data_IF_596849300880
#
_entry.id   IF_596849300880
#
_cell.length_a   1.000
_cell.length_b   1.000
_cell.length_c   1.000
_cell.angle_alpha   90.00
_cell.angle_beta   90.00
_cell.angle_gamma   90.00
#
_symmetry.space_group_name_H-M   'P 1'
#
loop_
_entity.id
_entity.type
_entity.pdbx_description
1 polymer ?
#
# COMPACT_ATOMS: atom_id res chain seq x y z
N UNK A 1 0.15 57.31 53.16
CA UNK A 1 0.90 56.98 52.11
C UNK A 1 0.24 55.16 51.46
N UNK A 2 -1.35 54.86 50.59
CA UNK A 2 -1.92 54.20 50.29
C UNK A 2 -2.22 53.99 48.42
N UNK A 3 -1.16 54.74 47.84
CA UNK A 3 -2.00 54.71 46.62
C UNK A 3 -0.96 54.04 45.50
N UNK A 4 0.19 53.23 45.92
CA UNK A 4 1.29 52.33 45.36
C UNK A 4 0.59 50.94 44.91
N UNK A 5 -0.14 50.36 45.60
CA UNK A 5 -0.70 49.07 45.07
C UNK A 5 -1.96 48.76 44.02
N UNK A 6 -2.69 50.04 43.87
CA UNK A 6 -3.69 49.67 42.96
C UNK A 6 -3.03 49.66 41.23
N UNK A 7 -1.83 50.00 41.11
CA UNK A 7 -1.31 50.42 39.73
C UNK A 7 -0.58 49.04 39.18
N UNK A 8 -0.19 48.18 40.61
CA UNK A 8 0.28 46.78 40.02
C UNK A 8 -0.92 45.80 39.87
N UNK A 9 -1.89 45.67 40.43
CA UNK A 9 -2.74 44.85 40.49
C UNK A 9 -3.60 45.40 39.02
N UNK A 10 -3.58 45.70 38.19
CA UNK A 10 -4.27 46.04 36.94
C UNK A 10 -3.15 45.58 35.76
N UNK A 11 -1.93 45.49 36.20
CA UNK A 11 -0.72 45.02 35.25
C UNK A 11 -0.45 43.67 34.68
N UNK A 12 -1.17 42.86 36.29
CA UNK A 12 -1.28 41.93 35.83
C UNK A 12 -2.20 40.68 35.46
N UNK A 13 -3.68 41.38 35.25
CA UNK A 13 -4.55 40.79 34.68
C UNK A 13 -4.80 41.23 32.84
N UNK A 14 -3.86 41.73 32.29
CA UNK A 14 -3.71 41.64 30.76
C UNK A 14 -3.13 40.24 30.35
N UNK A 15 -1.55 40.14 31.22
CA UNK A 15 -1.04 39.10 31.24
C UNK A 15 -1.57 37.62 30.97
N UNK A 16 -2.91 37.39 31.71
CA UNK A 16 -3.55 36.47 31.76
C UNK A 16 -4.64 35.78 30.70
N UNK A 17 -4.82 36.72 30.18
CA UNK A 17 -4.93 36.36 28.39
C UNK A 17 -3.83 35.39 27.73
N UNK A 18 -3.87 33.76 28.55
CA UNK A 18 -3.13 33.29 28.14
C UNK A 18 -3.52 32.61 26.61
N UNK A 19 -3.56 33.10 25.68
CA UNK A 19 -2.57 32.35 24.42
C UNK A 19 -3.22 31.30 24.44
N UNK A 20 -4.44 31.23 24.02
CA UNK A 20 -5.00 29.93 23.21
C UNK A 20 -4.90 30.20 21.22
N UNK A 21 -3.33 29.51 21.86
CA UNK A 21 -2.98 28.75 20.74
C UNK A 21 -4.26 27.88 19.92
N UNK A 22 -4.91 28.33 18.89
CA UNK A 22 -5.68 27.63 17.94
C UNK A 22 -4.67 26.18 17.59
N UNK A 23 -4.78 25.54 18.20
CA UNK A 23 -4.29 23.88 18.07
C UNK A 23 -5.28 23.62 16.61
N UNK A 24 -3.97 23.78 15.37
CA UNK A 24 -4.53 23.85 14.50
C UNK A 24 -4.25 22.32 14.79
N UNK A 25 -5.50 21.57 14.52
CA UNK A 25 -5.40 19.76 14.66
C UNK A 25 -5.39 19.64 13.15
N UNK A 26 -4.22 19.46 13.11
CA UNK A 26 -3.21 18.62 11.84
C UNK A 26 -4.19 17.28 11.50
N UNK A 27 -5.27 17.66 10.67
CA UNK A 27 -6.08 16.09 9.94
C UNK A 27 -4.73 15.40 9.72
N UNK A 28 -5.05 13.87 10.38
CA UNK A 28 -4.02 13.46 9.82
C UNK A 28 -4.30 13.02 7.92
N UNK A 29 -3.01 13.20 7.49
CA UNK A 29 -2.86 12.89 5.83
C UNK A 29 -3.60 11.70 5.91
N UNK A 30 -4.43 11.69 4.98
CA UNK A 30 -4.99 10.21 4.57
C UNK A 30 -4.20 8.93 4.57
N UNK A 31 -4.52 7.95 4.45
CA UNK A 31 -3.34 6.95 4.48
C UNK A 31 -3.68 6.34 3.11
N UNK A 32 -2.49 5.86 2.14
CA UNK A 32 -2.59 5.23 1.27
C UNK A 32 -3.97 4.16 1.05
N UNK A 33 -3.97 3.47 2.01
CA UNK A 33 -5.19 2.43 2.14
C UNK A 33 -6.74 3.09 1.82
N UNK A 34 -6.75 4.51 2.67
CA UNK A 34 -7.82 5.53 2.45
C UNK A 34 -7.98 6.29 1.22
N UNK A 35 -6.80 6.03 0.03
CA UNK A 35 -7.12 6.92 -0.73
C UNK A 35 -6.87 5.87 -2.04
N UNK A 36 -7.35 4.68 -1.97
CA UNK A 36 -7.18 4.06 -2.74
C UNK A 36 -9.11 3.53 -3.10
N UNK A 37 -9.54 3.43 -2.17
CA UNK A 37 -11.32 3.38 -2.19
C UNK A 37 -11.70 4.81 -2.42
N UNK A 38 -11.07 5.71 -2.41
CA UNK A 38 -11.66 7.30 -3.48
C UNK A 38 -11.83 7.09 -4.57
N UNK A 39 -10.79 6.28 -5.44
CA UNK A 39 -10.49 5.95 -6.42
C UNK A 39 -10.94 4.69 -7.05
N UNK A 40 -12.11 3.63 -6.01
CA UNK A 40 -12.49 2.76 -6.64
C UNK A 40 -11.88 1.28 -6.41
N UNK A 41 -11.02 1.77 -5.85
CA UNK A 41 -9.43 0.60 -5.89
C UNK A 41 -9.80 -0.07 -4.53
N UNK A 42 -9.58 -1.10 -4.24
CA UNK A 42 -9.58 -1.93 -2.66
C UNK A 42 -8.57 -1.50 -1.93
N UNK A 43 -8.80 -1.55 -1.10
CA UNK A 43 -7.76 -0.90 0.78
C UNK A 43 -6.58 -1.47 0.68
N UNK A 44 -6.60 -3.06 0.11
CA UNK A 44 -5.94 -3.94 0.68
C UNK A 44 -4.84 -4.79 -1.09
N UNK A 45 -4.93 -3.92 -1.93
CA UNK A 45 -3.99 -3.76 -3.00
C UNK A 45 -2.58 -3.67 -2.41
N UNK A 46 -2.36 -3.21 -1.53
CA UNK A 46 -1.02 -2.51 -0.73
C UNK A 46 -0.68 -3.39 0.53
N UNK A 47 0.50 -4.13 0.55
CA UNK A 47 0.88 -4.81 2.14
C UNK A 47 1.11 -3.35 3.06
N UNK A 48 0.74 -4.03 4.42
CA UNK A 48 1.08 -3.40 5.34
C UNK A 48 2.06 -2.35 6.45
N UNK A 49 3.34 -3.31 5.20
CA UNK A 49 4.71 -2.13 5.51
C UNK A 49 4.87 -1.17 4.93
N UNK A 50 3.87 -0.47 4.96
CA UNK A 50 4.10 0.91 3.66
C UNK A 50 4.52 1.93 4.75
N UNK A 51 5.57 2.66 4.66
CA UNK A 51 5.93 3.63 5.34
C UNK A 51 5.69 5.24 5.10
N UNK A 52 5.65 5.49 3.68
CA UNK A 52 5.27 6.59 2.95
C UNK A 52 4.48 6.83 1.71
N UNK A 53 3.36 7.73 1.26
CA UNK A 53 3.58 7.81 0.15
C UNK A 53 3.12 9.09 -0.06
N UNK A 54 3.18 9.24 -1.70
CA UNK A 54 2.88 10.71 -2.43
C UNK A 54 1.87 10.44 -3.56
N UNK A 55 0.87 11.50 -3.73
CA UNK A 55 0.54 11.25 -5.07
C UNK A 55 0.17 12.81 -5.33
N UNK A 56 0.28 12.74 -7.09
CA UNK A 56 0.31 14.22 -7.38
C UNK A 56 -1.04 14.72 -8.03
N UNK A 57 -1.20 15.71 -8.59
CA UNK A 57 -2.99 15.92 -9.03
C UNK A 57 -3.01 15.61 -10.51
N UNK A 58 -1.89 15.23 -10.91
CA UNK A 58 -1.85 14.77 -12.16
C UNK A 58 -2.45 12.91 -12.49
N UNK A 59 -2.09 12.33 -10.83
CA UNK A 59 -2.65 10.83 -10.69
C UNK A 59 -1.67 9.94 -10.37
N UNK A 60 -0.09 10.50 -10.54
CA UNK A 60 0.79 9.98 -10.44
C UNK A 60 1.42 9.32 -9.06
N UNK A 61 1.41 8.53 -8.54
CA UNK A 61 1.94 8.03 -7.17
C UNK A 61 3.35 7.16 -7.13
N UNK A 62 3.80 7.98 -5.74
CA UNK A 62 4.90 6.88 -5.27
C UNK A 62 4.25 6.26 -3.84
N UNK A 63 4.96 4.54 -3.68
CA UNK A 63 4.55 4.34 -2.02
C UNK A 63 6.02 3.39 -1.76
N UNK A 64 6.72 3.45 -1.13
CA UNK A 64 7.45 3.31 -0.10
C UNK A 64 7.33 2.49 0.98
N UNK A 65 8.28 0.72 1.41
CA UNK A 65 7.55 0.41 2.08
C UNK A 65 8.93 0.14 3.09
N UNK A 66 8.55 -0.14 3.81
CA UNK A 66 9.62 -0.48 5.06
C UNK A 66 10.88 -1.35 4.49
N UNK A 67 10.91 -2.35 3.76
CA UNK A 67 10.87 -3.73 2.99
C UNK A 67 10.39 -4.11 1.75
N UNK A 68 11.39 -5.25 1.11
CA UNK A 68 10.16 -5.71 0.39
C UNK A 68 9.55 -7.07 1.05
N UNK A 69 8.88 -7.50 -0.36
CA UNK A 69 7.72 -7.99 0.79
C UNK A 69 6.90 -8.92 -0.48
N UNK A 70 6.60 -9.99 0.38
CA UNK A 70 6.05 -11.21 -0.62
C UNK A 70 4.75 -11.35 0.18
N UNK A 71 3.29 -11.53 -0.99
CA UNK A 71 1.78 -11.61 -0.17
C UNK A 71 1.37 -12.86 -0.63
N UNK A 72 0.52 -13.67 -0.24
CA UNK A 72 0.30 -14.83 -0.95
C UNK A 72 -1.13 -15.39 -1.07
N UNK A 73 -1.34 -14.12 -2.37
CA UNK A 73 -3.14 -14.49 -2.63
C UNK A 73 -3.31 -15.91 -3.62
N UNK A 74 -4.28 -16.12 -4.53
CA UNK A 74 -4.15 -17.26 -5.38
C UNK A 74 -2.77 -17.68 -5.97
N UNK A 75 -2.14 -16.22 -6.19
CA UNK A 75 -0.44 -16.31 -6.69
C UNK A 75 0.42 -16.16 -5.82
N UNK A 76 1.74 -15.90 -5.48
CA UNK A 76 2.93 -15.47 -5.11
C UNK A 76 2.92 -13.95 -5.49
N UNK A 77 2.76 -12.76 -4.91
CA UNK A 77 3.06 -11.60 -5.33
C UNK A 77 4.20 -10.66 -4.58
N UNK A 78 5.32 -10.71 -5.52
CA UNK A 78 6.27 -9.77 -4.67
C UNK A 78 6.22 -7.84 -4.81
N UNK A 79 6.19 -7.35 -3.69
CA UNK A 79 6.49 -5.98 -4.08
C UNK A 79 7.97 -5.61 -3.53
N UNK A 80 8.20 -4.40 -4.55
CA UNK A 80 9.47 -3.48 -4.04
C UNK A 80 9.42 -3.01 -2.95
N UNK A 81 10.48 -2.14 -2.11
CA UNK A 81 10.71 -1.28 -1.69
C UNK A 81 9.84 0.27 -1.94
N UNK A 82 9.88 0.46 -3.71
CA UNK A 82 9.59 1.40 -3.97
C UNK A 82 8.66 1.12 -5.52
N UNK A 83 7.04 1.08 -5.21
CA UNK A 83 6.17 1.20 -5.83
C UNK A 83 5.81 2.61 -6.28
N UNK A 84 5.58 2.35 -7.88
CA UNK A 84 5.29 3.96 -8.68
C UNK A 84 3.84 3.40 -9.80
N UNK A 85 3.39 4.38 -9.91
CA UNK A 85 2.34 4.42 -11.00
C UNK A 85 1.48 5.66 -11.03
N UNK A 86 0.63 5.66 -12.19
CA UNK A 86 -0.47 6.33 -12.32
C UNK A 86 -1.80 6.40 -12.19
N UNK A 87 -2.85 6.63 -10.54
CA UNK A 87 -3.60 6.55 -10.10
C UNK A 87 -4.84 6.95 -10.94
N UNK A 88 -5.64 6.26 -11.52
CA UNK A 88 -7.08 6.91 -11.89
C UNK A 88 -8.26 6.33 -11.32
N UNK A 89 -9.71 6.50 -11.94
CA UNK A 89 -10.49 6.04 -11.13
C UNK A 89 -10.47 4.86 -11.58
N UNK A 90 -11.22 3.40 -10.52
CA UNK A 90 -10.75 2.24 -11.04
C UNK A 90 -9.36 1.04 -11.75
N UNK A 91 -8.74 2.07 -12.02
CA UNK A 91 -7.94 1.71 -12.12
C UNK A 91 -5.85 2.71 -12.06
N UNK A 92 -5.11 1.68 -11.74
CA UNK A 92 -3.39 2.05 -11.76
C UNK A 92 -2.75 1.50 -12.67
N UNK A 93 -2.35 2.30 -13.99
CA UNK A 93 -1.34 2.22 -14.99
C UNK A 93 -0.31 2.28 -15.07
N UNK A 94 0.96 2.02 -15.54
CA UNK A 94 2.35 2.31 -15.37
C UNK A 94 3.22 1.86 -14.39
N UNK A 95 2.06 1.08 -13.78
CA UNK A 95 2.77 0.83 -12.28
C UNK A 95 4.13 -0.58 -12.38
N UNK A 96 5.21 -0.11 -11.73
CA UNK A 96 6.37 -0.55 -11.36
C UNK A 96 6.98 -1.06 -9.73
N UNK A 97 7.10 -2.35 -10.08
CA UNK A 97 7.54 -2.92 -8.13
C UNK A 97 6.26 -3.66 -7.85
N UNK A 98 5.98 -3.77 -8.93
CA UNK A 98 4.77 -5.24 -8.19
C UNK A 98 4.96 -6.61 -9.65
N UNK A 99 5.67 -7.47 -8.84
CA UNK A 99 5.64 -8.90 -9.92
C UNK A 99 4.43 -10.15 -8.98
N UNK A 100 4.60 -11.41 -10.33
CA UNK A 100 3.84 -12.13 -9.52
C UNK A 100 4.44 -13.66 -10.42
N UNK A 101 4.51 -13.97 -9.87
CA UNK A 101 5.03 -15.47 -9.84
C UNK A 101 4.01 -16.46 -10.75
N UNK A 102 4.69 -16.54 -12.09
CA UNK A 102 4.15 -17.79 -12.98
C UNK A 102 5.31 -18.95 -13.52
N UNK A 103 4.82 -20.15 -13.54
CA UNK A 103 5.73 -20.96 -14.56
C UNK A 103 7.28 -21.07 -13.90
N UNK A 104 7.52 -20.16 -12.87
CA UNK A 104 9.04 -20.14 -12.15
C UNK A 104 9.22 -19.40 -12.39
N UNK A 105 8.79 -18.12 -12.99
CA UNK A 105 9.69 -16.95 -13.61
C UNK A 105 8.01 -15.56 -12.80
N UNK A 106 9.38 -14.51 -12.27
CA UNK A 106 8.54 -13.51 -11.95
C UNK A 106 8.02 -12.67 -13.26
N UNK A 107 6.74 -12.20 -13.07
CA UNK A 107 6.68 -10.95 -14.45
C UNK A 107 5.81 -10.03 -13.54
N UNK A 108 6.48 -8.67 -14.26
CA UNK A 108 5.62 -7.38 -14.11
C UNK A 108 4.05 -7.29 -14.02
N UNK A 109 3.92 -6.67 -12.98
CA UNK A 109 2.52 -5.91 -13.22
C UNK A 109 2.28 -4.08 -13.40
N UNK A 110 2.01 -4.34 -14.96
CA UNK A 110 1.88 -3.21 -15.60
C UNK A 110 0.38 -2.51 -15.44
N UNK A 111 -0.51 -3.32 -14.92
CA UNK A 111 -2.04 -2.35 -14.68
C UNK A 111 -2.49 -2.91 -14.22
N UNK A 112 -3.51 -2.68 -13.14
CA UNK A 112 -4.50 -2.87 -11.99
C UNK A 112 -5.50 -2.32 -12.42
N UNK A 113 -6.76 -3.10 -12.56
CA UNK A 113 -8.27 -2.50 -13.14
C UNK A 113 -9.10 -3.02 -12.09
N UNK A 114 -10.35 -2.42 -11.55
CA UNK A 114 -11.78 -2.96 -11.40
C UNK A 114 -12.70 -3.17 -12.62
N UNK A 115 -13.57 -4.11 -12.24
CA UNK A 115 -14.57 -3.42 -13.56
C UNK A 115 -15.67 -2.86 -12.35
N UNK A 116 -16.25 -1.66 -13.11
CA UNK A 116 -17.23 -0.61 -12.22
C UNK A 116 -18.49 -0.65 -13.00
N UNK A 117 -19.75 -0.47 -12.56
CA UNK A 117 -20.27 -1.24 -11.31
C UNK A 117 -21.12 -2.23 -11.78
N UNK A 118 -21.72 -3.42 -10.27
CA UNK A 118 -20.79 -3.99 -9.47
C UNK A 118 -20.44 -5.15 -10.22
N UNK A 119 -19.26 -5.30 -9.67
CA UNK A 119 -18.31 -6.69 -9.91
C UNK A 119 -17.56 -7.37 -8.67
N UNK A 120 -17.38 -7.88 -8.94
CA UNK A 120 -16.40 -9.00 -7.45
C UNK A 120 -14.92 -9.32 -8.07
N UNK A 121 -14.70 -8.30 -9.28
CA UNK A 121 -13.57 -8.75 -10.02
C UNK A 121 -12.24 -7.57 -10.00
N UNK A 122 -11.04 -7.88 -10.33
CA UNK A 122 -9.91 -7.13 -9.58
C UNK A 122 -9.20 -8.03 -11.38
N UNK A 123 -8.51 -7.45 -12.11
CA UNK A 123 -7.70 -7.49 -12.77
C UNK A 123 -5.90 -6.94 -12.99
N UNK A 124 -5.11 -7.57 -13.00
CA UNK A 124 -3.62 -7.51 -13.31
C UNK A 124 -3.25 -8.22 -14.57
N UNK A 125 -2.53 -7.11 -15.15
CA UNK A 125 -1.81 -7.39 -16.46
C UNK A 125 -0.56 -7.57 -16.31
N UNK A 126 -0.02 -8.32 -17.49
CA UNK A 126 1.26 -8.70 -16.83
C UNK A 126 1.49 -9.27 -18.45
N UNK A 127 2.23 -8.07 -18.57
CA UNK A 127 2.65 -8.12 -20.34
C UNK A 127 1.78 -7.96 -20.89
N UNK A 128 0.98 -8.68 -21.82
CA UNK A 128 0.06 -9.20 -22.84
C UNK A 128 -1.25 -9.86 -22.11
N UNK A 129 -0.80 -10.31 -21.15
CA UNK A 129 -2.06 -11.23 -20.27
C UNK A 129 -2.38 -10.66 -19.37
N UNK A 130 -3.81 -10.65 -19.27
CA UNK A 130 -5.06 -10.58 -18.13
C UNK A 130 -5.10 -11.55 -17.06
N UNK A 131 -4.53 -11.37 -16.29
CA UNK A 131 -5.58 -12.13 -15.04
C UNK A 131 -6.26 -11.59 -14.31
N UNK A 132 -7.91 -12.74 -14.05
CA UNK A 132 -8.85 -12.03 -13.23
C UNK A 132 -8.27 -12.91 -12.09
N UNK A 133 -8.50 -11.96 -10.57
CA UNK A 133 -8.78 -11.83 -9.30
C UNK A 133 -10.14 -11.62 -8.65
N UNK A 134 -10.43 -12.54 -7.74
CA UNK A 134 -11.26 -12.24 -6.78
C UNK A 134 -11.40 -10.67 -5.99
N UNK A 135 -12.14 -10.10 -5.94
CA UNK A 135 -11.81 -8.81 -5.09
C UNK A 135 -11.75 -8.52 -3.83
N UNK A 136 -12.43 -10.08 -3.15
CA UNK A 136 -12.66 -10.29 -1.55
C UNK A 136 -11.46 -9.93 -1.20
N UNK A 137 -10.42 -10.80 -1.66
CA UNK A 137 -8.90 -11.29 -1.30
C UNK A 137 -8.08 -9.57 -1.01
N UNK A 138 -8.47 -8.45 -1.82
CA UNK A 138 -8.15 -7.53 -1.40
C UNK A 138 -8.38 -6.53 -0.49
N UNK A 139 -9.94 -6.49 0.04
CA UNK A 139 -10.50 -5.63 1.01
C UNK A 139 -10.07 -5.95 2.15
N UNK A 140 -9.25 -6.71 2.36
CA UNK A 140 -7.86 -6.75 4.05
C UNK A 140 -6.99 -6.23 3.39
N UNK A 141 -5.98 -5.36 4.45
CA UNK A 141 -4.59 -5.18 4.51
C UNK A 141 -3.80 -6.55 4.71
N UNK A 142 -2.82 -6.85 3.84
CA UNK A 142 -2.06 -8.34 4.12
C UNK A 142 -0.79 -7.70 4.78
N UNK A 143 -0.73 -8.73 5.76
CA UNK A 143 0.81 -8.72 6.69
C UNK A 143 1.86 -9.24 5.41
N UNK A 144 2.75 -8.48 5.47
CA UNK A 144 4.71 -8.98 4.97
C UNK A 144 5.01 -10.46 5.24
N UNK A 145 4.34 -11.60 4.59
CA UNK A 145 5.41 -12.86 4.93
C UNK A 145 6.75 -12.64 5.48
N UNK A 146 7.22 -12.89 6.50
CA UNK A 146 8.51 -12.90 6.93
C UNK A 146 9.69 -13.96 6.33
N UNK A 147 10.58 -13.18 5.55
CA UNK A 147 11.26 -14.04 4.97
C UNK A 147 11.78 -14.65 3.12
N UNK A 148 12.60 -13.07 3.35
CA UNK A 148 13.99 -13.56 2.33
C UNK A 148 14.94 -12.19 1.94
N UNK A 149 15.38 -11.35 3.70
CA UNK A 149 16.36 -10.64 3.84
C UNK A 149 17.31 -11.08 3.22
N UNK A 150 17.83 -10.54 1.52
CA UNK A 150 19.38 -10.83 1.46
C UNK A 150 20.06 -10.02 2.47
N UNK A 151 20.37 -10.26 3.66
CA UNK A 151 21.61 -10.21 4.28
C UNK A 151 22.61 -11.01 4.55
N UNK A 152 23.85 -10.75 4.39
CA UNK A 152 25.05 -11.79 4.03
C UNK A 152 25.50 -12.33 5.18
N UNK A 153 25.66 -13.74 5.63
CA UNK A 153 26.87 -14.07 6.66
C UNK A 153 25.86 -14.98 7.86
N UNK A 154 26.16 -16.67 7.64
CA UNK A 154 26.99 -17.54 8.57
C UNK A 154 25.65 -18.29 8.97
N UNK A 155 25.12 -19.26 8.28
CA UNK A 155 24.36 -20.42 9.11
C UNK A 155 23.81 -21.51 8.20
N UNK A 156 24.54 -22.35 8.50
CA UNK A 156 24.40 -23.83 7.98
C UNK A 156 23.17 -24.11 7.13
N UNK A 157 23.21 -24.15 5.50
CA UNK A 157 22.07 -24.32 4.51
C UNK A 157 21.31 -25.85 5.15
N UNK A 158 20.74 -25.93 6.03
CA UNK A 158 18.92 -26.73 5.96
C UNK A 158 18.23 -26.03 6.23
N UNK A 159 17.35 -25.36 5.08
CA UNK A 159 16.03 -25.21 4.99
C UNK A 159 15.74 -24.94 3.02
N UNK A 160 16.22 -25.39 2.42
CA UNK A 160 15.70 -25.60 0.54
C UNK A 160 14.70 -25.25 0.79
N UNK A 161 14.45 -24.08 0.87
CA UNK A 161 13.33 -23.34 -0.12
C UNK A 161 12.13 -24.82 -0.87
N UNK A 162 11.01 -24.53 0.18
CA UNK A 162 9.84 -25.36 -0.06
C UNK A 162 9.01 -23.69 -0.64
N UNK A 163 9.41 -23.96 -2.02
CA UNK A 163 7.98 -23.35 -2.88
C UNK A 163 7.23 -25.11 -2.70
N UNK A 164 6.03 -24.58 -2.75
CA UNK A 164 5.44 -25.75 -2.81
C UNK A 164 5.25 -26.06 -4.67
N UNK A 165 5.75 -27.34 -4.74
CA UNK A 165 5.74 -27.95 -6.32
C UNK A 165 4.02 -28.19 -6.72
N UNK A 166 4.39 -27.05 -8.43
CA UNK A 166 3.58 -27.42 -8.55
C UNK A 166 2.73 -28.36 -9.00
N UNK A 167 1.34 -28.89 -8.49
CA UNK A 167 0.64 -30.00 -8.56
C UNK A 167 0.49 -30.10 -9.91
N UNK A 168 0.57 -30.37 -10.72
CA UNK A 168 0.54 -31.08 -12.07
C UNK A 168 -1.26 -31.29 -12.42
N UNK A 169 -1.95 -30.21 -12.30
CA UNK A 169 -3.22 -30.49 -12.67
C UNK A 169 -3.62 -29.79 -14.25
N UNK A 170 -2.51 -29.76 -15.04
CA UNK A 170 -2.47 -28.96 -16.30
C UNK A 170 -3.71 -29.88 -16.85
N UNK A 171 -5.39 -29.70 -16.54
CA UNK A 171 -6.47 -29.46 -17.13
C UNK A 171 -5.94 -28.88 -18.30
N UNK A 172 -6.19 -29.42 -19.56
CA UNK A 172 -5.85 -28.90 -21.00
C UNK A 172 -7.59 -28.73 -21.03
N UNK A 173 -7.68 -27.42 -20.87
CA UNK A 173 -8.77 -26.79 -21.71
C UNK A 173 -8.55 -25.95 -23.45
N UNK A 174 -8.07 -26.87 -23.90
CA UNK A 174 -7.72 -26.76 -25.31
C UNK A 174 -9.54 -27.61 -25.58
N UNK A 175 -10.81 -27.21 -25.94
CA UNK A 175 -11.37 -27.50 -26.91
C UNK A 175 -12.44 -26.49 -27.45
N UNK A 176 -12.66 -26.09 -28.75
CA UNK A 176 -13.46 -25.07 -29.75
C UNK A 176 -14.04 -23.98 -29.12
#
# INVERSE_FOLDING_TARGET
>A
MAISHIGLTLFSLIFFFCLSKPTLSQDPSPTVFEILPKFGLPSGLLPNVVTSYSLSDDGSFTVYLEKECYVKFDYLVYYDKKITGKLTYGSISNLKGIEVQKLFLWLDVDEIKVDLPPSDSIYFQVGWINKKLDVDQFNTVHSCRAGVSSGSCGGKWKQFLELPAPNNDVEMLLTE
#
